data_IF_079329278191
#
_entry.id   IF_079329278191
#
_cell.length_a   1.000
_cell.length_b   1.000
_cell.length_c   1.000
_cell.angle_alpha   90.00
_cell.angle_beta   90.00
_cell.angle_gamma   90.00
#
_symmetry.space_group_name_H-M   'P 1'
#
loop_
_entity.id
_entity.type
_entity.pdbx_description
1 polymer ?
#
# COMPACT_ATOMS: atom_id res chain seq x y z
N UNK A 1 -21.89 -1.41 -6.73
CA UNK A 1 -20.77 0.00 -7.06
C UNK A 1 -19.79 -1.24 -7.60
N UNK A 2 -18.52 -0.38 -7.99
CA UNK A 2 -17.52 -1.33 -8.40
C UNK A 2 -16.56 -1.72 -7.16
N UNK A 3 -15.95 -2.46 -6.84
CA UNK A 3 -14.97 -3.07 -5.56
C UNK A 3 -14.10 -1.97 -5.95
N UNK A 4 -13.26 -1.22 -4.89
CA UNK A 4 -12.67 -0.55 -4.03
C UNK A 4 -11.39 -1.09 -3.76
N UNK A 5 -11.62 -2.37 -3.18
CA UNK A 5 -10.41 -3.20 -1.73
C UNK A 5 -10.46 -3.86 -3.13
N UNK A 6 -9.22 -4.72 -2.74
CA UNK A 6 -9.03 -6.26 -3.30
C UNK A 6 -7.91 -6.84 -2.58
N UNK A 7 -7.96 -8.05 -3.11
CA UNK A 7 -6.37 -8.75 -2.33
C UNK A 7 -5.13 -8.67 -2.33
N UNK A 8 -4.79 -7.71 -3.14
CA UNK A 8 -3.28 -7.21 -3.47
C UNK A 8 -3.17 -5.49 -3.00
N UNK A 9 -2.42 -5.73 -2.43
CA UNK A 9 -1.47 -3.63 -2.18
C UNK A 9 -0.51 -3.44 -2.90
N UNK A 10 -0.10 -2.22 -2.93
CA UNK A 10 1.15 -2.12 -3.40
C UNK A 10 1.24 -0.87 -2.53
N UNK A 11 2.06 -0.99 -2.07
CA UNK A 11 2.56 0.97 -1.36
C UNK A 11 4.25 0.87 -1.65
N UNK A 12 3.94 2.27 -1.85
CA UNK A 12 5.36 3.27 -2.15
C UNK A 12 5.87 4.06 -1.29
N UNK A 13 6.79 4.41 -0.14
CA UNK A 13 7.44 5.36 0.34
C UNK A 13 8.95 5.56 0.18
N UNK A 14 8.70 7.26 0.28
CA UNK A 14 9.76 7.82 0.36
C UNK A 14 10.11 9.25 0.97
N UNK A 15 10.61 9.28 1.18
CA UNK A 15 11.36 10.63 1.65
C UNK A 15 11.90 11.33 0.96
N UNK A 16 11.47 12.67 0.24
CA UNK A 16 11.75 13.55 -0.50
C UNK A 16 12.23 14.89 -0.38
N UNK A 17 13.63 15.05 -0.60
CA UNK A 17 14.03 16.64 -0.49
C UNK A 17 13.51 17.87 -0.72
N UNK A 18 13.32 18.72 0.29
CA UNK A 18 12.12 19.54 0.56
C UNK A 18 12.23 20.32 -1.09
N UNK A 19 13.27 20.91 -1.76
CA UNK A 19 13.68 21.79 -2.55
C UNK A 19 12.42 20.81 -3.37
N UNK A 20 12.37 19.84 -3.75
CA UNK A 20 12.02 18.67 -4.85
C UNK A 20 10.40 18.04 -4.52
N UNK A 21 9.93 18.71 -2.98
CA UNK A 21 9.02 17.96 -2.72
C UNK A 21 7.53 18.23 -3.00
N UNK A 22 7.01 20.05 -3.76
CA UNK A 22 6.56 20.43 -4.15
C UNK A 22 6.36 20.05 -5.60
N UNK A 23 7.10 19.82 -6.61
CA UNK A 23 7.19 19.55 -7.86
C UNK A 23 6.52 17.99 -7.91
N UNK A 24 6.98 17.22 -7.18
CA UNK A 24 6.65 15.76 -6.89
C UNK A 24 5.49 15.60 -6.46
N UNK A 25 5.04 16.40 -5.61
CA UNK A 25 3.15 16.70 -4.97
C UNK A 25 2.19 16.66 -6.38
N UNK A 26 2.89 18.11 -6.78
CA UNK A 26 2.29 18.14 -8.57
C UNK A 26 2.05 16.93 -9.35
N UNK A 27 3.24 16.62 -9.75
CA UNK A 27 2.87 15.31 -10.44
C UNK A 27 2.11 13.91 -10.13
N UNK A 28 2.15 13.94 -9.00
CA UNK A 28 1.32 13.39 -8.07
C UNK A 28 -0.27 13.09 -8.70
N UNK A 29 -0.58 14.80 -8.16
CA UNK A 29 -1.80 14.85 -8.43
C UNK A 29 -2.09 15.03 -10.06
N UNK A 30 -1.46 15.53 -10.83
CA UNK A 30 -1.99 15.92 -12.04
C UNK A 30 -2.26 14.61 -12.98
N UNK A 31 -0.83 14.08 -12.77
CA UNK A 31 -0.57 12.62 -13.83
C UNK A 31 -0.59 11.13 -13.19
N UNK A 32 0.16 10.66 -12.16
CA UNK A 32 0.77 9.55 -11.77
C UNK A 32 -0.37 9.16 -11.29
N UNK A 33 -1.52 9.60 -10.41
CA UNK A 33 -2.47 9.16 -9.57
C UNK A 33 -3.34 8.57 -10.61
N UNK A 34 -3.58 9.01 -11.74
CA UNK A 34 -4.62 9.42 -12.79
C UNK A 34 -3.79 7.76 -14.06
N UNK A 35 -2.98 7.98 -13.90
CA UNK A 35 -1.35 6.65 -15.02
C UNK A 35 -2.20 5.44 -14.06
N UNK A 36 -1.79 5.76 -13.00
CA UNK A 36 -2.00 4.56 -12.10
C UNK A 36 -3.58 3.65 -12.02
N UNK A 37 -4.52 4.28 -11.74
CA UNK A 37 -5.84 4.16 -11.62
C UNK A 37 -6.53 3.90 -13.26
N UNK A 38 -5.79 4.12 -14.25
CA UNK A 38 -5.77 3.98 -15.27
C UNK A 38 -5.92 2.29 -15.68
N UNK A 39 -4.45 1.80 -15.06
CA UNK A 39 -4.56 0.37 -15.05
C UNK A 39 -5.57 -0.20 -14.63
N UNK A 40 -6.03 -1.67 -15.93
CA UNK A 40 -6.74 -2.64 -15.42
C UNK A 40 -6.28 -3.39 -13.91
N UNK A 41 -7.43 -3.72 -13.55
CA UNK A 41 -7.12 -4.58 -11.86
C UNK A 41 -6.21 -3.22 -10.85
N UNK A 42 -5.90 -2.18 -10.65
CA UNK A 42 -5.68 -1.07 -9.89
C UNK A 42 -7.44 -0.11 -9.27
N UNK A 43 -7.92 -0.35 -8.11
CA UNK A 43 -9.10 -0.09 -7.48
C UNK A 43 -9.53 0.83 -7.01
N UNK A 44 -8.62 1.44 -6.21
CA UNK A 44 -8.57 2.77 -5.87
C UNK A 44 -7.28 3.09 -5.42
N UNK A 45 -6.57 4.51 -5.03
CA UNK A 45 -5.33 5.23 -4.41
C UNK A 45 -5.94 5.92 -3.70
N UNK A 46 -4.63 6.20 -2.53
CA UNK A 46 -4.58 7.43 -1.60
C UNK A 46 -3.50 7.75 -1.75
N UNK A 47 -2.88 8.94 -1.02
CA UNK A 47 -1.41 9.36 -0.98
C UNK A 47 -2.03 9.85 1.23
N UNK A 48 -0.55 9.70 1.27
CA UNK A 48 -0.63 10.18 2.46
C UNK A 48 0.62 10.48 3.41
N UNK A 49 1.00 11.77 4.23
CA UNK A 49 1.63 12.23 5.10
C UNK A 49 2.29 11.90 6.68
N UNK A 50 3.00 10.78 6.78
CA UNK A 50 3.48 10.10 8.06
C UNK A 50 2.96 11.52 9.24
N UNK A 51 2.42 11.12 9.93
CA UNK A 51 2.36 11.94 11.27
C UNK A 51 2.94 11.60 12.31
N UNK A 52 3.76 10.60 11.98
CA UNK A 52 4.80 9.47 13.19
C UNK A 52 5.44 8.77 12.50
N UNK A 53 6.62 8.66 12.58
CA UNK A 53 8.08 8.19 11.99
C UNK A 53 7.73 8.29 10.58
N UNK A 54 8.63 7.54 9.50
CA UNK A 54 9.01 7.79 8.16
C UNK A 54 8.88 6.57 7.53
N UNK A 55 9.39 6.67 6.51
CA UNK A 55 9.40 7.58 5.53
C UNK A 55 8.54 8.82 5.14
N UNK A 56 8.11 9.86 4.90
CA UNK A 56 7.44 11.19 5.02
C UNK A 56 6.38 10.43 3.67
N UNK A 57 6.24 10.37 3.27
CA UNK A 57 5.52 9.65 1.78
C UNK A 57 4.99 8.94 1.39
N UNK A 58 3.84 8.42 1.42
CA UNK A 58 3.26 7.00 1.23
C UNK A 58 2.24 7.26 0.10
N UNK A 59 2.27 6.52 -1.06
CA UNK A 59 1.28 6.06 -2.21
C UNK A 59 0.95 4.65 -1.99
N UNK A 60 -0.42 4.48 -1.59
CA UNK A 60 -1.12 3.33 -1.33
C UNK A 60 -1.78 2.66 -2.97
N UNK A 61 -2.06 1.99 -3.13
CA UNK A 61 -2.84 1.48 -4.64
C UNK A 61 -3.46 -0.07 -4.13
N UNK A 62 -4.56 0.00 -4.06
CA UNK A 62 -5.94 -1.06 -3.91
C UNK A 62 -5.95 -1.81 -5.05
N UNK A 63 -5.38 -3.33 -5.44
CA UNK A 63 -5.19 -4.09 -6.48
C UNK A 63 -6.25 -5.36 -6.18
N UNK A 64 -7.00 -5.59 -7.49
CA UNK A 64 -7.82 -6.53 -7.60
C UNK A 64 -6.94 -8.13 -6.79
N UNK A 65 -5.75 -8.53 -7.23
CA UNK A 65 -4.89 -8.68 -6.73
C UNK A 65 -3.10 -8.68 -6.31
N UNK A 66 -2.35 -9.32 -6.29
CA UNK A 66 -0.83 -8.54 -6.17
C UNK A 66 -0.31 -9.10 -7.55
N UNK A 67 -0.68 -9.61 -8.40
CA UNK A 67 -0.69 -10.17 -9.59
C UNK A 67 -0.77 -9.06 -11.03
N UNK A 68 -1.74 -8.05 -10.38
CA UNK A 68 -1.43 -7.00 -11.13
C UNK A 68 -0.58 -6.32 -11.23
N UNK A 69 0.68 -6.09 -10.93
CA UNK A 69 1.81 -5.24 -10.79
C UNK A 69 2.82 -6.70 -12.11
N UNK A 70 2.39 -7.55 -12.16
CA UNK A 70 3.05 -8.62 -13.28
C UNK A 70 2.71 -8.07 -14.58
N UNK A 71 1.18 -7.89 -14.85
CA UNK A 71 0.12 -7.78 -15.57
C UNK A 71 0.83 -6.99 -17.06
N UNK A 72 1.35 -7.37 -18.21
CA UNK A 72 1.54 -6.00 -19.33
C UNK A 72 0.80 -4.73 -19.37
N UNK A 73 -0.32 -4.48 -19.09
CA UNK A 73 -0.60 -3.17 -18.68
C UNK A 73 -0.19 -2.28 -17.84
N UNK A 74 0.33 -3.07 -16.63
CA UNK A 74 0.76 -2.40 -15.34
C UNK A 74 2.20 -2.07 -15.92
N UNK A 75 3.32 -3.31 -16.51
CA UNK A 75 4.77 -3.33 -17.16
C UNK A 75 4.75 -2.33 -17.99
N UNK A 76 4.04 -1.76 -18.74
CA UNK A 76 3.83 -1.52 -20.14
C UNK A 76 3.23 0.02 -19.38
N UNK A 77 3.15 0.80 -18.71
CA UNK A 77 2.36 1.82 -18.61
C UNK A 77 3.90 3.13 -19.42
N UNK A 78 2.90 4.18 -19.96
CA UNK A 78 4.32 4.95 -20.50
C UNK A 78 4.18 5.79 -19.10
N UNK A 79 5.94 6.13 -19.57
CA UNK A 79 6.70 7.16 -18.48
C UNK A 79 7.23 8.56 -19.50
N UNK A 80 6.30 9.54 -18.26
CA UNK A 80 6.27 10.39 -18.77
C UNK A 80 7.47 11.43 -18.46
N UNK A 81 7.67 12.58 -19.55
CA UNK A 81 9.31 13.08 -19.11
C UNK A 81 9.68 13.65 -17.79
N UNK A 82 8.12 14.38 -17.26
CA UNK A 82 8.08 15.17 -16.08
C UNK A 82 8.29 13.46 -14.73
N UNK A 83 7.28 12.16 -15.27
CA UNK A 83 7.66 11.59 -14.27
C UNK A 83 9.21 10.81 -14.10
N UNK A 84 10.14 10.63 -15.29
CA UNK A 84 11.27 10.35 -15.37
C UNK A 84 12.44 11.49 -14.57
N UNK A 85 11.81 12.53 -14.18
CA UNK A 85 12.76 13.62 -13.91
C UNK A 85 12.36 13.78 -11.98
N UNK A 86 10.89 13.04 -11.11
CA UNK A 86 10.77 13.58 -10.21
C UNK A 86 10.00 12.40 -9.85
N UNK A 87 10.16 10.70 -10.37
CA UNK A 87 9.45 9.79 -9.52
C UNK A 87 10.19 9.71 -8.44
N UNK A 88 9.84 8.86 -7.15
CA UNK A 88 10.35 8.46 -6.05
C UNK A 88 11.54 8.04 -6.68
N UNK A 89 11.71 7.14 -7.10
CA UNK A 89 12.89 6.22 -7.82
C UNK A 89 14.14 7.11 -8.60
N UNK A 90 14.11 8.44 -8.39
CA UNK A 90 15.13 9.30 -8.95
C UNK A 90 15.20 10.35 -7.93
N UNK A 91 14.49 10.70 -7.63
CA UNK A 91 14.46 12.22 -6.29
C UNK A 91 14.53 11.49 -5.26
N UNK A 92 13.61 10.39 -4.78
CA UNK A 92 13.66 10.14 -3.51
C UNK A 92 14.93 9.40 -2.49
N UNK A 93 14.78 9.44 -1.34
CA UNK A 93 15.79 8.53 -0.73
C UNK A 93 14.90 7.89 0.39
N UNK A 94 15.42 6.78 1.50
CA UNK A 94 14.42 6.18 2.20
C UNK A 94 13.33 5.07 1.46
N UNK A 95 13.69 5.01 0.29
CA UNK A 95 12.30 4.32 -1.27
C UNK A 95 12.35 3.06 -0.65
N UNK A 96 10.63 2.31 -0.21
CA UNK A 96 10.57 1.13 0.14
C UNK A 96 9.02 1.19 -1.06
N UNK A 97 9.13 0.20 -1.71
CA UNK A 97 8.47 -0.16 -2.44
C UNK A 97 7.89 -2.06 -2.36
N UNK A 98 7.06 -2.03 -2.06
CA UNK A 98 6.18 -3.61 -1.90
C UNK A 98 5.11 -3.58 -2.36
N UNK A 99 4.60 -4.75 -2.92
CA UNK A 99 3.86 -5.46 -3.34
C UNK A 99 3.26 -6.45 -2.43
N UNK A 100 1.94 -6.48 -1.69
CA UNK A 100 1.25 -7.20 -1.16
C UNK A 100 0.12 -8.60 -1.26
N UNK A 101 0.21 -9.34 -0.67
CA UNK A 101 -1.11 -10.18 -0.87
C UNK A 101 -2.10 -10.33 0.27
N UNK A 102 -3.31 -10.12 0.84
CA UNK A 102 -3.77 -10.31 2.10
C UNK A 102 -3.92 -11.54 2.43
N UNK A 103 -3.53 -11.60 3.67
CA UNK A 103 -3.81 -12.70 4.60
C UNK A 103 -4.38 -12.98 5.98
N UNK A 104 -5.26 -11.52 5.90
CA UNK A 104 -6.16 -11.17 6.87
C UNK A 104 -7.04 -10.24 6.67
N UNK A 105 -8.29 -9.98 6.91
CA UNK A 105 -9.11 -11.40 6.87
C UNK A 105 -9.07 -12.08 5.50
N UNK A 106 -9.33 -13.70 5.98
CA UNK A 106 -8.89 -14.75 4.63
C UNK A 106 -9.74 -14.74 3.05
N UNK A 107 -11.03 -13.30 3.51
CA UNK A 107 -11.74 -13.12 2.54
C UNK A 107 -12.08 -11.78 2.47
N UNK A 108 -12.58 -11.19 1.46
CA UNK A 108 -13.15 -9.65 1.32
C UNK A 108 -14.86 -9.87 1.74
N UNK A 109 -15.59 -9.12 2.92
CA UNK A 109 -16.54 -9.43 3.14
C UNK A 109 -17.32 -7.97 1.91
N UNK A 110 -18.25 -8.19 0.89
CA UNK A 110 -18.86 -7.01 0.56
C UNK A 110 -18.12 -5.32 0.90
N UNK A 111 -18.84 -5.54 2.19
CA UNK A 111 -18.74 -4.41 2.79
C UNK A 111 -17.01 -3.76 3.05
N UNK A 112 -16.27 -4.43 3.41
CA UNK A 112 -15.06 -4.71 3.08
C UNK A 112 -14.89 -4.18 1.42
N UNK A 113 -14.88 -4.59 0.64
CA UNK A 113 -15.04 -4.44 -1.09
C UNK A 113 -14.81 -3.06 -1.60
N UNK A 114 -16.47 -2.43 -1.33
CA UNK A 114 -16.87 -1.48 -1.36
C UNK A 114 -16.53 0.09 -0.53
N UNK A 115 -15.51 -0.58 0.42
CA UNK A 115 -15.07 0.63 1.10
C UNK A 115 -13.89 1.72 0.64
N UNK A 116 -14.02 2.53 0.99
CA UNK A 116 -12.51 4.08 0.32
C UNK A 116 -11.91 3.38 1.11
N UNK A 117 -10.89 4.52 0.62
CA UNK A 117 -9.70 4.85 1.17
C UNK A 117 -9.80 5.19 2.70
N UNK A 118 -8.84 5.06 3.74
CA UNK A 118 -9.07 5.55 5.30
C UNK A 118 -8.53 7.01 5.60
N UNK A 119 -8.98 7.53 5.99
CA UNK A 119 -8.63 8.91 6.76
C UNK A 119 -7.25 9.19 7.35
N UNK A 120 -6.80 7.68 7.96
CA UNK A 120 -5.99 7.79 8.94
C UNK A 120 -5.69 6.34 8.37
N UNK A 121 -4.14 5.75 8.36
CA UNK A 121 -3.91 4.85 8.48
C UNK A 121 -2.51 4.38 9.76
N UNK A 122 -2.00 3.05 10.25
CA UNK A 122 -1.42 2.94 10.93
C UNK A 122 -0.76 1.44 10.40
N UNK A 123 0.40 1.77 10.08
CA UNK A 123 1.00 0.50 9.28
C UNK A 123 2.33 -0.40 10.33
N UNK A 124 2.02 -1.21 10.51
CA UNK A 124 3.28 -2.21 11.50
C UNK A 124 3.97 -2.50 9.84
N UNK A 125 5.14 -2.56 10.11
CA UNK A 125 6.02 -3.52 9.05
C UNK A 125 6.70 -4.75 9.90
N UNK A 126 7.43 -5.79 9.40
CA UNK A 126 8.14 -6.65 10.46
C UNK A 126 8.52 -7.89 9.81
N UNK A 127 9.99 -8.40 9.83
CA UNK A 127 10.43 -10.02 9.59
C UNK A 127 9.99 -10.48 10.92
N UNK A 128 9.80 -11.90 10.86
CA UNK A 128 9.89 -12.96 11.65
C UNK A 128 10.58 -13.61 11.50
N UNK A 129 11.34 -14.50 12.60
CA UNK A 129 12.24 -15.57 12.32
C UNK A 129 10.89 -16.93 11.32
N UNK A 130 11.65 -17.41 11.21
CA UNK A 130 10.95 -18.73 10.07
C UNK A 130 10.54 -19.23 11.33
N UNK A 131 11.33 -19.85 12.46
CA UNK A 131 10.68 -21.03 13.57
C UNK A 131 9.42 -19.79 14.14
N UNK A 132 9.60 -18.86 14.22
CA UNK A 132 8.18 -18.31 14.86
C UNK A 132 7.18 -17.74 14.01
N UNK A 133 7.39 -18.21 12.49
CA UNK A 133 6.83 -17.23 11.59
C UNK A 133 5.14 -17.88 11.46
N UNK A 134 4.94 -19.43 12.13
CA UNK A 134 3.39 -19.49 11.67
C UNK A 134 3.02 -19.88 13.17
N UNK A 135 3.34 -19.52 14.41
CA UNK A 135 2.73 -19.41 15.45
C UNK A 135 2.65 -17.88 15.46
N UNK A 136 3.24 -16.36 15.33
CA UNK A 136 2.92 -15.50 15.06
C UNK A 136 1.89 -15.13 14.33
N UNK A 137 2.32 -15.67 12.85
CA UNK A 137 0.94 -15.61 11.91
C UNK A 137 -0.78 -16.05 12.93
N UNK A 138 -0.76 -17.20 13.24
CA UNK A 138 -1.71 -17.69 13.90
C UNK A 138 -2.48 -16.21 15.09
N UNK A 139 -1.50 -16.24 16.23
CA UNK A 139 -1.58 -15.29 16.85
C UNK A 139 -2.38 -14.09 16.62
N UNK A 140 -1.60 -13.51 15.26
CA UNK A 140 -1.54 -11.76 14.88
C UNK A 140 -2.87 -12.01 14.48
N UNK A 141 -3.20 -12.85 13.72
CA UNK A 141 -4.86 -12.98 12.97
C UNK A 141 -6.12 -13.14 13.61
N UNK A 142 -5.73 -14.19 14.55
CA UNK A 142 -6.62 -15.03 15.87
C UNK A 142 -6.68 -13.97 16.82
N UNK A 143 -6.12 -12.93 17.13
CA UNK A 143 -6.33 -12.61 18.63
C UNK A 143 -5.70 -11.11 18.54
N UNK A 144 -4.71 -11.05 18.50
CA UNK A 144 -3.98 -9.31 17.96
C UNK A 144 -5.33 -8.50 17.42
N UNK A 145 -4.50 -8.64 16.11
CA UNK A 145 -6.26 -8.05 14.83
C UNK A 145 -7.00 -7.85 15.46
N UNK A 146 -8.09 -9.01 15.60
CA UNK A 146 -9.50 -9.18 16.27
C UNK A 146 -10.22 -8.00 17.73
N UNK A 147 -9.07 -8.47 18.00
CA UNK A 147 -8.99 -6.91 19.55
C UNK A 147 -8.35 -6.03 19.40
N UNK A 148 -7.58 -5.50 18.52
CA UNK A 148 -7.08 -4.43 18.19
C UNK A 148 -8.14 -3.72 17.44
N UNK A 149 -9.23 -4.36 16.34
CA UNK A 149 -10.69 -3.73 16.02
C UNK A 149 -11.24 -3.55 16.87
N UNK A 150 -11.19 -3.85 17.91
CA UNK A 150 -12.25 -3.11 19.36
C UNK A 150 -12.23 -1.56 19.80
N UNK A 151 -11.04 -1.33 19.56
CA UNK A 151 -10.50 0.09 20.21
C UNK A 151 -11.36 1.04 19.45
N UNK A 152 -11.24 1.91 20.25
CA UNK A 152 -12.89 3.12 19.67
C UNK A 152 -12.09 3.75 18.31
N UNK A 153 -12.73 4.21 17.50
CA UNK A 153 -11.58 4.67 15.96
C UNK A 153 -10.66 3.81 15.02
N UNK A 154 -10.88 2.64 15.33
CA UNK A 154 -10.38 1.42 14.59
C UNK A 154 -11.35 1.00 13.75
N UNK A 155 -11.45 1.51 12.43
CA UNK A 155 -12.31 0.81 11.39
C UNK A 155 -12.29 -0.52 11.04
N UNK A 156 -10.97 -0.95 10.61
CA UNK A 156 -10.40 -2.11 9.97
C UNK A 156 -9.30 -2.11 10.30
N UNK A 157 -8.74 -3.90 10.61
CA UNK A 157 -7.12 -4.11 10.30
C UNK A 157 -6.93 -5.50 9.14
N UNK A 158 -6.43 -4.99 8.62
CA UNK A 158 -6.03 -6.17 7.27
C UNK A 158 -4.20 -6.40 7.63
N UNK A 159 -4.14 -7.88 7.58
CA UNK A 159 -2.65 -8.09 7.15
C UNK A 159 -2.67 -8.98 5.95
N UNK A 160 -1.07 -8.35 5.50
CA UNK A 160 -0.24 -8.59 4.02
C UNK A 160 0.99 -9.26 3.84
N UNK A 161 1.09 -10.03 3.09
CA UNK A 161 2.34 -10.93 3.12
C UNK A 161 3.12 -10.09 1.73
N UNK A 162 4.01 -9.96 1.91
CA UNK A 162 5.02 -9.23 1.11
C UNK A 162 5.13 -10.08 -0.04
N UNK A 163 5.06 -10.60 -1.58
CA UNK A 163 5.05 -10.80 -3.15
C UNK A 163 6.21 -10.08 -3.25
N UNK A 164 6.74 -8.79 -3.10
CA UNK A 164 8.03 -8.57 -3.34
C UNK A 164 8.21 -6.98 -2.07
N UNK A 165 9.34 -7.38 -2.62
CA UNK A 165 10.04 -6.12 -1.21
C UNK A 165 10.06 -6.75 0.14
N UNK A 166 10.82 -5.94 1.24
CA UNK A 166 10.81 -6.20 2.95
C UNK A 166 10.32 -5.18 3.23
N UNK A 167 9.45 -5.16 4.59
CA UNK A 167 9.86 -6.32 5.87
C UNK A 167 8.52 -7.35 5.13
N UNK A 168 8.40 -8.25 5.31
CA UNK A 168 7.84 -9.69 4.71
C UNK A 168 6.15 -9.59 4.88
N UNK A 169 6.02 -8.60 6.13
CA UNK A 169 4.30 -8.74 6.56
C UNK A 169 4.28 -7.63 7.00
N UNK A 170 3.22 -7.19 6.86
CA UNK A 170 2.20 -5.83 7.02
C UNK A 170 1.20 -5.66 7.73
N UNK A 171 0.47 -5.22 8.54
CA UNK A 171 -0.70 -4.71 9.18
C UNK A 171 -0.64 -3.49 8.95
N UNK A 172 -2.09 -3.08 8.43
CA UNK A 172 -2.72 -1.84 7.69
C UNK A 172 -4.67 -1.42 8.35
#
# INVERSE_FOLDING_TARGET
MADKKGTGLMMVWADIPADKEDDFNHWYQEEHLQELLSVPGVLSAARYEAVSSGPKHLACYELESADVVNSEAFKNRPRTEWGARVSPSIIGTNVISNTYEMIHPTALTSGIAGSGMANALQIGRMDIGPENEEEWNRWYSGIYVPNYEKVPGVVRGRRWKATRGSPSYAVV
#
